data_IF_524147906340
#
_entry.id   IF_524147906340
#
_cell.length_a   1.000
_cell.length_b   1.000
_cell.length_c   1.000
_cell.angle_alpha   90.00
_cell.angle_beta   90.00
_cell.angle_gamma   90.00
#
_symmetry.space_group_name_H-M   'P 1'
#
loop_
_entity.id
_entity.type
_entity.pdbx_description
1 polymer ?
#
# COMPACT_ATOMS: atom_id res chain seq x y z
N UNK A 1 -9.27 2.62 16.11
CA UNK A 1 -9.65 1.57 16.54
C UNK A 1 -8.25 0.66 16.62
N UNK A 2 -7.89 -0.14 17.73
CA UNK A 2 -7.15 -0.72 17.83
C UNK A 2 -6.87 -2.03 16.43
N UNK A 3 -6.22 -2.32 15.44
CA UNK A 3 -5.87 -3.44 14.67
C UNK A 3 -6.28 -4.64 14.90
N UNK A 4 -6.00 -4.98 16.29
CA UNK A 4 -6.61 -6.50 16.81
C UNK A 4 -8.03 -6.75 16.41
N UNK A 5 -9.21 -5.56 16.63
CA UNK A 5 -10.08 -5.26 16.46
C UNK A 5 -11.06 -5.73 15.17
N UNK A 6 -10.09 -5.46 14.48
CA UNK A 6 -10.64 -5.45 12.99
C UNK A 6 -10.16 -6.99 12.06
N UNK A 7 -9.38 -7.71 12.88
CA UNK A 7 -8.63 -8.79 12.43
C UNK A 7 -10.06 -9.90 12.00
N UNK A 8 -10.80 -10.13 13.16
CA UNK A 8 -11.99 -10.87 13.37
C UNK A 8 -13.54 -10.04 12.71
N UNK A 9 -12.93 -8.90 12.21
CA UNK A 9 -14.00 -8.24 12.14
C UNK A 9 -14.71 -8.67 10.43
N UNK A 10 -15.71 -8.23 9.91
CA UNK A 10 -16.72 -8.46 9.08
C UNK A 10 -15.61 -7.51 8.07
N UNK A 11 -14.93 -6.61 8.15
CA UNK A 11 -13.61 -5.39 7.26
C UNK A 11 -13.25 -6.92 6.38
N UNK A 12 -12.26 -7.24 7.58
CA UNK A 12 -11.54 -7.98 6.99
C UNK A 12 -11.75 -9.31 6.33
N UNK A 13 -13.25 -10.15 6.67
CA UNK A 13 -13.70 -11.07 5.63
C UNK A 13 -13.83 -10.58 4.29
N UNK A 14 -14.14 -9.25 4.51
CA UNK A 14 -14.34 -8.68 2.96
C UNK A 14 -13.29 -8.64 1.97
N UNK A 15 -12.54 -7.83 3.04
CA UNK A 15 -11.20 -7.60 2.22
C UNK A 15 -10.60 -8.74 1.92
N UNK A 16 -10.28 -10.23 2.67
CA UNK A 16 -9.93 -11.80 2.24
C UNK A 16 -11.03 -12.02 0.70
N UNK A 17 -11.91 -11.98 0.95
CA UNK A 17 -12.93 -12.75 0.09
C UNK A 17 -13.87 -12.00 -0.94
N UNK A 18 -13.52 -10.70 -1.06
CA UNK A 18 -14.64 -10.22 -2.18
C UNK A 18 -13.89 -10.57 -3.47
N UNK A 19 -15.00 -10.39 -4.47
CA UNK A 19 -14.56 -10.72 -5.81
C UNK A 19 -14.49 -9.93 -6.38
N UNK A 20 -14.01 -8.77 -5.80
CA UNK A 20 -13.49 -7.03 -6.58
C UNK A 20 -12.82 -6.53 -5.75
N UNK A 21 -12.46 -5.52 -6.33
CA UNK A 21 -11.31 -3.95 -5.71
C UNK A 21 -12.13 -3.91 -4.35
N UNK A 22 -11.38 -3.60 -3.32
CA UNK A 22 -11.86 -3.31 -2.08
C UNK A 22 -11.19 -2.31 -1.54
N UNK A 23 -11.47 -1.17 -0.98
CA UNK A 23 -10.84 -0.04 -0.25
C UNK A 23 -11.72 0.23 0.98
N UNK A 24 -10.56 0.32 2.14
CA UNK A 24 -10.81 0.00 3.72
C UNK A 24 -9.77 1.43 3.67
N UNK A 25 -11.02 2.69 4.22
CA UNK A 25 -10.81 4.30 4.52
C UNK A 25 -10.27 3.86 6.24
N UNK A 26 -9.68 4.11 6.76
CA UNK A 26 -9.08 4.46 7.84
C UNK A 26 -8.97 6.30 8.10
N UNK A 27 -9.99 6.86 8.49
CA UNK A 27 -10.59 8.22 8.27
C UNK A 27 -10.29 8.75 9.68
N UNK A 28 -9.10 10.02 9.73
CA UNK A 28 -9.22 10.81 10.30
C UNK A 28 -9.31 12.34 10.07
N UNK A 29 -10.38 12.65 9.93
CA UNK A 29 -10.83 13.68 9.86
C UNK A 29 -10.73 14.09 8.26
N UNK A 30 -10.65 13.03 7.14
CA UNK A 30 -10.96 13.44 6.10
C UNK A 30 -12.25 14.23 5.48
N UNK A 31 -11.93 15.21 4.69
CA UNK A 31 -12.69 16.46 4.42
C UNK A 31 -12.23 16.47 2.67
N UNK A 32 -11.31 16.64 1.85
CA UNK A 32 -11.57 16.92 0.54
C UNK A 32 -10.29 16.29 0.26
N UNK A 33 -9.97 14.82 -0.51
CA UNK A 33 -8.82 14.31 -1.25
C UNK A 33 -8.28 15.15 -2.43
N UNK A 34 -7.64 16.29 -2.12
CA UNK A 34 -7.20 17.32 -2.94
C UNK A 34 -5.47 16.42 -3.03
N UNK A 35 -4.91 16.94 -2.04
CA UNK A 35 -3.31 16.37 -1.98
C UNK A 35 -2.93 15.03 -1.33
N UNK A 36 -2.90 14.29 -2.51
CA UNK A 36 -2.90 12.61 -1.92
C UNK A 36 -1.40 12.19 -2.30
N UNK A 37 -0.61 11.36 -1.28
CA UNK A 37 0.60 10.80 -0.93
C UNK A 37 0.40 9.24 -1.44
N UNK A 38 1.00 8.65 -2.33
CA UNK A 38 0.55 7.00 -2.72
C UNK A 38 2.16 6.64 -2.64
N UNK A 39 2.68 6.11 -1.76
CA UNK A 39 3.78 5.06 -1.42
C UNK A 39 3.50 4.33 -2.59
N UNK A 40 4.62 3.94 -3.66
CA UNK A 40 5.11 3.10 -4.65
C UNK A 40 6.05 2.57 -4.89
N UNK A 41 6.09 0.93 -4.77
CA UNK A 41 7.58 0.11 -5.21
C UNK A 41 7.41 -0.92 -6.33
N UNK A 42 5.77 -0.54 -7.19
CA UNK A 42 6.11 -1.02 -7.99
C UNK A 42 5.13 -2.23 -8.38
N UNK A 43 4.49 -2.74 -6.96
CA UNK A 43 3.37 -3.79 -7.34
C UNK A 43 2.12 -3.08 -7.81
N UNK A 44 1.09 -4.70 -8.28
CA UNK A 44 -0.44 -3.89 -8.75
C UNK A 44 -1.05 -2.95 -8.08
N UNK A 45 -1.06 -3.69 -7.05
CA UNK A 45 -2.14 -3.13 -5.87
C UNK A 45 -1.87 -1.68 -5.82
N UNK A 46 -0.28 -1.50 -5.59
CA UNK A 46 0.13 -0.10 -5.71
C UNK A 46 0.02 0.56 -6.66
N UNK A 47 -0.44 0.30 -7.93
CA UNK A 47 -0.35 1.03 -9.55
C UNK A 47 -2.26 1.57 -8.98
N UNK A 48 -3.30 0.54 -9.13
CA UNK A 48 -4.12 1.03 -8.86
C UNK A 48 -4.60 1.92 -7.50
N UNK A 49 -3.35 1.82 -6.71
CA UNK A 49 -3.80 3.07 -5.54
C UNK A 49 -3.68 4.29 -6.29
N UNK A 50 -2.25 4.17 -7.32
CA UNK A 50 -2.32 5.40 -8.28
C UNK A 50 -3.15 5.77 -8.67
N UNK A 51 -4.16 4.91 -9.79
CA UNK A 51 -5.06 5.26 -10.60
C UNK A 51 -6.55 5.44 -9.94
N UNK A 52 -6.56 5.21 -8.46
CA UNK A 52 -7.76 5.39 -7.48
C UNK A 52 -7.14 7.10 -6.67
N UNK A 53 -6.26 7.28 -6.54
CA UNK A 53 -5.80 8.61 -6.22
C UNK A 53 -6.02 9.79 -7.37
N UNK A 54 -5.56 9.35 -8.82
CA UNK A 54 -6.15 10.02 -9.94
C UNK A 54 -7.29 10.19 -10.21
N UNK A 55 -8.13 9.32 -9.79
CA UNK A 55 -9.73 9.38 -9.89
C UNK A 55 -10.20 10.46 -8.76
N UNK A 56 -9.72 10.47 -7.70
CA UNK A 56 -10.40 11.32 -6.31
C UNK A 56 -9.71 12.48 -6.57
N UNK A 57 -8.73 12.77 -6.93
CA UNK A 57 -7.98 14.40 -7.54
C UNK A 57 -8.50 14.80 -8.43
N UNK A 58 -9.00 14.05 -9.27
CA UNK A 58 -9.38 15.07 -10.92
C UNK A 58 -11.04 15.50 -10.32
N UNK A 59 -11.66 14.62 -9.18
CA UNK A 59 -12.73 15.64 -8.75
C UNK A 59 -12.67 17.50 -8.37
N UNK A 60 -11.22 17.52 -8.10
CA UNK A 60 -11.06 19.11 -8.11
C UNK A 60 -9.96 19.62 -8.86
N UNK A 61 -10.26 19.14 -10.45
CA UNK A 61 -9.81 19.35 -11.60
C UNK A 61 -7.73 20.02 -10.78
N UNK A 62 -7.69 21.37 -11.24
CA UNK A 62 -6.28 21.77 -11.40
C UNK A 62 -5.71 22.14 -10.45
N UNK A 63 -6.60 21.56 -8.92
CA UNK A 63 -6.00 21.44 -7.75
C UNK A 63 -5.95 20.20 -7.02
N UNK A 64 -6.48 19.79 -8.00
CA UNK A 64 -5.96 18.13 -7.29
C UNK A 64 -4.61 17.72 -7.81
N UNK A 65 -3.81 17.22 -6.80
CA UNK A 65 -2.44 16.70 -6.51
C UNK A 65 -2.14 15.76 -6.22
N UNK A 66 -1.47 14.62 -7.27
CA UNK A 66 -1.08 12.76 -6.79
C UNK A 66 0.37 12.90 -6.35
N UNK A 67 0.93 12.79 -5.40
CA UNK A 67 2.41 12.54 -4.93
C UNK A 67 2.65 11.18 -4.76
N UNK A 68 3.42 10.72 -5.90
CA UNK A 68 3.94 9.26 -6.03
C UNK A 68 5.30 8.98 -4.99
N UNK A 69 5.12 8.44 -3.83
CA UNK A 69 6.18 8.71 -2.92
C UNK A 69 7.23 6.89 -3.05
N UNK A 70 8.62 7.43 -3.30
CA UNK A 70 9.51 6.45 -3.43
C UNK A 70 10.23 6.50 -2.38
N UNK A 71 10.43 5.62 -1.13
CA UNK A 71 11.24 5.33 0.30
C UNK A 71 12.57 4.32 -0.30
N UNK A 72 14.08 5.27 -0.34
CA UNK A 72 14.55 4.77 -0.87
C UNK A 72 16.01 4.76 0.33
N UNK A 73 16.82 3.19 0.64
CA UNK A 73 18.28 3.57 1.44
C UNK A 73 18.80 4.52 1.19
N UNK A 74 20.17 4.89 2.28
CA UNK A 74 20.75 5.71 1.69
C UNK A 74 21.89 4.83 0.70
N UNK A 75 22.10 5.90 -0.34
CA UNK A 75 22.91 5.38 -1.22
C UNK A 75 22.31 4.46 -2.34
N UNK A 76 21.23 4.77 -2.28
CA UNK A 76 20.37 4.45 -3.74
C UNK A 76 20.05 5.56 -4.49
N UNK A 77 19.97 5.44 -5.60
CA UNK A 77 20.11 6.53 -6.63
C UNK A 77 18.97 7.37 -7.35
N UNK A 78 18.40 8.64 -6.37
CA UNK A 78 17.34 9.15 -6.35
C UNK A 78 16.27 9.54 -8.11
N UNK A 79 17.64 9.45 -9.13
CA UNK A 79 17.24 10.12 -10.11
C UNK A 79 16.83 8.83 -11.14
N UNK A 80 17.14 7.79 -10.92
CA UNK A 80 16.63 6.75 -11.26
C UNK A 80 15.60 6.01 -10.88
N UNK A 81 15.71 5.73 -9.28
CA UNK A 81 14.47 5.81 -9.03
C UNK A 81 13.13 6.29 -9.62
N UNK A 82 13.21 7.83 -9.65
CA UNK A 82 11.99 8.30 -10.23
C UNK A 82 11.70 8.21 -11.43
N UNK A 83 12.81 8.21 -12.15
CA UNK A 83 12.60 7.63 -13.99
C UNK A 83 12.58 5.86 -13.49
N UNK A 84 12.48 5.24 -12.71
CA UNK A 84 11.77 3.81 -12.58
C UNK A 84 10.01 4.32 -12.23
N UNK A 85 9.91 4.76 -11.41
CA UNK A 85 8.49 4.76 -11.07
C UNK A 85 7.73 5.69 -12.23
N UNK A 86 8.13 6.95 -12.69
CA UNK A 86 7.46 7.42 -14.03
C UNK A 86 7.25 6.33 -14.87
N UNK A 87 8.37 5.65 -15.63
CA UNK A 87 7.96 4.58 -16.42
C UNK A 87 7.24 3.64 -15.92
N UNK A 88 6.98 3.68 -15.24
CA UNK A 88 5.25 1.97 -14.45
C UNK A 88 4.23 3.50 -14.39
N UNK A 89 3.99 4.69 -14.32
CA UNK A 89 2.21 5.36 -14.08
C UNK A 89 2.70 6.59 -15.35
N UNK A 90 3.43 6.55 -15.84
CA UNK A 90 3.21 7.98 -16.88
C UNK A 90 1.69 7.45 -17.75
N UNK A 91 1.58 6.45 -17.99
CA UNK A 91 0.02 6.31 -18.96
C UNK A 91 -1.50 6.51 -17.79
N UNK A 92 -1.05 6.73 -16.60
CA UNK A 92 -2.07 6.89 -15.67
C UNK A 92 -2.24 8.55 -15.72
N UNK A 93 -1.43 9.49 -16.16
CA UNK A 93 -1.35 10.99 -16.26
C UNK A 93 -1.22 11.75 -17.35
N UNK A 94 -1.15 10.87 -18.79
CA UNK A 94 -0.81 11.51 -20.28
C UNK A 94 -2.36 12.34 -20.52
N UNK A 95 -3.64 11.95 -20.16
CA UNK A 95 -4.60 12.92 -20.44
C UNK A 95 -5.73 13.33 -19.13
N UNK A 96 -4.54 13.86 -18.31
CA UNK A 96 -5.32 14.22 -16.90
C UNK A 96 -4.94 15.75 -16.75
N UNK A 97 -6.22 16.26 -16.54
CA UNK A 97 -5.95 17.75 -15.52
C UNK A 97 -5.40 17.70 -14.36
N UNK A 98 -4.89 16.80 -13.87
CA UNK A 98 -4.35 16.70 -12.07
C UNK A 98 -2.42 16.38 -12.47
N UNK A 99 -2.56 17.13 -11.52
CA UNK A 99 -0.62 17.10 -11.25
C UNK A 99 -0.33 15.57 -10.83
N UNK A 100 0.43 14.95 -11.15
CA UNK A 100 1.61 14.11 -11.21
C UNK A 100 2.95 14.30 -10.83
N UNK A 101 3.31 14.07 -9.16
CA UNK A 101 4.65 14.55 -8.80
C UNK A 101 5.16 13.35 -8.50
N UNK A 102 6.27 12.92 -8.84
CA UNK A 102 7.44 11.75 -8.26
C UNK A 102 7.89 12.48 -7.31
N UNK A 103 7.94 12.29 -5.84
CA UNK A 103 9.10 12.74 -4.85
C UNK A 103 9.93 11.40 -4.42
N UNK A 104 11.13 11.47 -3.94
CA UNK A 104 12.36 10.20 -3.80
C UNK A 104 12.75 10.96 -2.30
N UNK A 105 12.28 10.20 -1.27
CA UNK A 105 12.81 10.55 -0.12
C UNK A 105 13.88 8.93 0.02
N UNK A 106 15.10 9.24 1.39
CA UNK A 106 16.04 8.58 2.07
C UNK A 106 14.99 8.00 3.61
N UNK A 107 15.18 7.21 3.54
CA UNK A 107 14.79 6.50 5.01
C UNK A 107 15.32 5.38 5.20
N UNK A 108 15.67 4.95 6.55
CA UNK A 108 16.26 3.88 7.13
C UNK A 108 15.15 2.71 7.36
N UNK A 109 13.76 3.13 7.65
CA UNK A 109 12.73 2.39 7.57
C UNK A 109 11.59 2.73 6.20
N UNK A 110 10.83 1.95 5.46
CA UNK A 110 9.94 2.53 4.74
C UNK A 110 8.85 3.18 5.71
N UNK A 111 8.62 2.57 6.15
CA UNK A 111 7.07 3.12 7.59
C UNK A 111 7.74 4.63 7.72
N UNK A 112 8.58 4.77 8.15
CA UNK A 112 9.28 6.19 8.80
C UNK A 112 9.64 6.89 7.91
N UNK A 113 9.98 6.85 6.58
CA UNK A 113 9.81 7.64 5.32
C UNK A 113 8.18 8.13 5.18
N UNK A 114 7.75 6.75 4.67
CA UNK A 114 5.71 7.31 4.37
C UNK A 114 5.56 8.29 5.48
N UNK A 115 5.65 7.82 6.85
CA UNK A 115 4.88 8.82 8.09
C UNK A 115 5.49 10.45 8.09
N UNK A 116 7.29 10.00 8.14
CA UNK A 116 7.68 11.56 8.34
C UNK A 116 7.01 12.87 6.85
N UNK A 117 7.04 11.45 5.63
CA UNK A 117 6.48 12.67 4.20
C UNK A 117 5.13 12.84 4.41
N UNK A 118 4.46 12.24 4.98
CA UNK A 118 2.39 12.50 5.34
C UNK A 118 2.55 13.95 5.91
N UNK A 119 2.98 14.11 6.95
CA UNK A 119 3.75 15.56 8.25
C UNK A 119 4.25 16.42 6.86
N UNK A 120 4.88 15.90 5.55
CA UNK A 120 5.01 17.17 4.97
C UNK A 120 4.31 17.73 4.00
N UNK A 121 4.19 19.10 3.81
CA UNK A 121 3.57 19.33 2.36
C UNK A 121 1.66 19.11 2.43
N UNK A 122 1.18 19.62 3.43
CA UNK A 122 -0.32 19.66 3.95
C UNK A 122 -0.75 18.13 2.92
N UNK A 123 -0.57 16.86 2.77
CA UNK A 123 -1.21 15.50 2.56
C UNK A 123 -2.12 15.42 3.08
N UNK A 124 -3.34 15.29 2.59
CA UNK A 124 -4.80 14.76 3.55
C UNK A 124 -5.25 13.74 3.47
N UNK A 125 -4.69 12.77 2.42
CA UNK A 125 -4.90 11.47 2.64
C UNK A 125 -3.92 10.47 2.21
N UNK A 126 -3.34 9.46 2.43
CA UNK A 126 -1.97 8.50 1.70
C UNK A 126 -3.36 7.44 0.74
N UNK A 127 -3.00 6.74 -0.28
CA UNK A 127 -3.31 5.80 -0.48
C UNK A 127 -2.41 4.38 -0.58
N UNK A 128 -2.69 3.29 0.16
CA UNK A 128 -2.05 2.58 -0.09
C UNK A 128 -2.60 1.37 -0.78
N UNK A 129 -1.46 0.15 -1.51
CA UNK A 129 -1.56 -0.78 -2.09
C UNK A 129 -1.83 -1.95 -1.16
N UNK A 130 -2.58 -2.49 -1.16
CA UNK A 130 -2.43 -4.44 -0.41
C UNK A 130 -0.75 -4.52 -0.98
N UNK A 131 0.33 -4.96 0.48
CA UNK A 131 1.50 -6.26 -0.41
C UNK A 131 0.91 -7.11 -0.69
N UNK A 132 1.91 -8.56 -0.92
CA UNK A 132 1.86 -9.28 -1.16
C UNK A 132 1.31 -10.44 -0.14
N UNK A 133 1.65 -9.80 1.55
CA UNK A 133 1.33 -10.19 2.49
C UNK A 133 -0.29 -10.33 2.94
N UNK A 134 -0.97 -9.31 2.22
CA UNK A 134 -2.21 -9.52 2.62
C UNK A 134 -2.76 -10.22 2.97
N UNK A 135 -2.69 -11.77 2.21
CA UNK A 135 -3.61 -13.43 2.64
C UNK A 135 -2.84 -13.77 3.97
N UNK A 136 -1.84 -13.42 4.60
CA UNK A 136 -1.01 -13.79 5.71
C UNK A 136 -1.89 -13.76 6.81
N UNK A 137 -2.14 -15.05 7.71
CA UNK A 137 -2.78 -14.72 8.92
C UNK A 137 -2.30 -13.37 9.65
N UNK A 138 -3.55 -12.59 10.02
CA UNK A 138 -2.95 -11.14 11.10
C UNK A 138 -2.08 -9.69 10.04
N UNK A 139 -2.57 -10.05 8.79
CA UNK A 139 -2.71 -8.80 7.93
C UNK A 139 -4.17 -8.64 7.32
N UNK A 140 -4.31 -7.53 7.09
CA UNK A 140 -5.39 -6.85 6.62
C UNK A 140 -5.29 -6.71 4.95
N UNK A 141 -3.86 -5.56 4.81
CA UNK A 141 -3.50 -4.74 3.79
C UNK A 141 -1.90 -5.60 3.52
N UNK A 142 -1.37 -5.93 4.99
CA UNK A 142 0.22 -6.10 4.49
C UNK A 142 1.10 -5.35 5.66
N UNK A 143 2.11 -5.91 6.04
CA UNK A 143 2.72 -5.18 7.10
C UNK A 143 3.05 -3.60 7.17
N UNK A 144 3.25 -3.35 5.81
CA UNK A 144 3.76 -1.81 5.76
C UNK A 144 2.07 -0.98 5.54
N UNK A 145 1.31 -1.47 5.03
CA UNK A 145 -0.17 -0.85 4.72
C UNK A 145 -0.51 -0.34 6.17
N UNK A 146 -0.80 -1.77 7.14
CA UNK A 146 -1.19 -1.81 8.27
C UNK A 146 -0.44 -1.05 9.38
N UNK A 147 0.52 -1.16 9.34
CA UNK A 147 1.49 0.23 10.57
C UNK A 147 0.91 1.73 10.30
N UNK A 148 1.36 1.45 8.31
CA UNK A 148 1.15 3.03 8.05
C UNK A 148 -0.45 3.82 8.56
N UNK A 149 -1.49 2.72 8.36
CA UNK A 149 -2.74 3.21 8.46
C UNK A 149 -2.74 3.43 10.09
N UNK A 150 -1.92 2.55 10.78
CA UNK A 150 -2.63 2.26 12.67
C UNK A 150 -1.57 3.70 13.24
N UNK A 151 -0.31 4.19 12.28
CA UNK A 151 0.30 5.19 13.18
C UNK A 151 0.09 6.49 12.65
N UNK A 152 -0.30 6.45 11.23
CA UNK A 152 -0.18 8.03 10.16
C UNK A 152 -1.53 8.56 11.22
N UNK A 153 -1.51 10.17 11.70
CA UNK A 153 -2.43 10.91 11.33
C UNK A 153 -3.19 11.69 10.29
N UNK A 154 -2.91 11.53 9.25
CA UNK A 154 -3.04 11.58 8.38
C UNK A 154 -4.42 10.93 7.45
N UNK A 155 -5.51 10.80 7.12
CA UNK A 155 -6.59 9.46 6.74
C UNK A 155 -5.76 8.51 5.60
N UNK A 156 -6.00 7.87 5.78
CA UNK A 156 -5.53 6.23 4.95
C UNK A 156 -6.00 5.11 4.31
N UNK A 157 -6.28 5.31 2.89
CA UNK A 157 -6.95 4.83 2.00
C UNK A 157 -6.25 3.59 1.65
N UNK A 158 -6.31 2.18 2.49
CA UNK A 158 -5.92 1.07 1.62
C UNK A 158 -6.74 0.68 0.67
N UNK A 159 -6.09 0.04 -0.49
CA UNK A 159 -6.63 -0.45 -1.96
C UNK A 159 -6.11 -2.15 -1.90
N UNK A 160 -7.00 -2.65 -1.90
CA UNK A 160 -6.96 -4.08 -2.58
C UNK A 160 -7.85 -4.42 -3.81
N UNK A 161 -6.61 -4.74 -5.42
CA UNK A 161 -7.06 -4.97 -6.12
C UNK A 161 -7.53 -6.23 -6.59
N UNK A 162 -8.70 -6.55 -7.33
CA UNK A 162 -8.96 -8.22 -7.40
C UNK A 162 -8.79 -8.08 -8.66
N UNK A 163 -7.68 -9.38 -9.41
CA UNK A 163 -7.62 -9.66 -9.99
C UNK A 163 -7.78 -11.38 -10.57
N UNK A 164 -8.22 -11.90 -11.08
CA UNK A 164 -8.44 -13.44 -10.82
C UNK A 164 -6.64 -14.32 -10.99
N UNK A 165 -6.22 -13.51 -11.71
CA UNK A 165 -4.42 -14.21 -12.50
C UNK A 165 -3.54 -14.07 -10.97
N UNK A 166 -3.69 -12.63 -10.55
CA UNK A 166 -3.02 -12.13 -9.23
C UNK A 166 -3.58 -13.12 -7.77
N UNK A 167 -4.60 -13.07 -8.09
CA UNK A 167 -5.54 -13.87 -6.76
C UNK A 167 -5.00 -15.07 -6.56
N UNK A 168 -4.99 -15.63 -7.72
CA UNK A 168 -4.46 -17.27 -8.23
C UNK A 168 -2.66 -17.47 -8.19
N UNK A 169 -2.20 -16.19 -8.08
CA UNK A 169 -0.92 -16.61 -7.96
C UNK A 169 -0.14 -16.50 -6.97
N UNK A 170 -0.57 -15.41 -6.04
CA UNK A 170 -0.06 -15.27 -4.32
C UNK A 170 -1.29 -16.47 -3.73
N UNK A 171 -1.88 -17.22 -4.53
CA UNK A 171 -2.81 -18.30 -4.16
C UNK A 171 -1.71 -19.65 -3.61
N UNK A 172 -1.06 -19.56 -4.80
CA UNK A 172 -0.14 -20.80 -5.24
C UNK A 172 1.18 -20.30 -4.10
N UNK A 173 1.81 -19.11 -3.82
CA UNK A 173 2.76 -18.97 -3.30
C UNK A 173 2.70 -18.74 -1.72
N UNK A 174 1.30 -18.47 -1.34
CA UNK A 174 1.00 -18.54 0.09
C UNK A 174 0.71 -20.13 0.45
N UNK A 175 0.40 -20.97 -0.40
CA UNK A 175 0.13 -22.29 -0.08
C UNK A 175 1.98 -22.99 0.48
N UNK A 176 2.63 -22.91 -0.62
CA UNK A 176 4.19 -22.88 -0.67
C UNK A 176 4.68 -22.69 0.90
N UNK A 177 4.43 -21.42 1.39
CA UNK A 177 5.27 -21.01 2.66
C UNK A 177 4.55 -21.31 3.83
N UNK A 178 3.10 -21.76 3.58
CA UNK A 178 2.54 -22.74 5.18
C UNK A 178 3.20 -24.19 4.74
N UNK A 179 3.61 -25.03 3.33
CA UNK A 179 4.03 -25.89 3.53
C UNK A 179 5.71 -26.00 4.08
N UNK A 180 6.20 -25.05 3.68
CA UNK A 180 7.51 -24.99 4.34
C UNK A 180 7.62 -24.81 5.50
N UNK A 181 6.68 -23.44 5.84
CA UNK A 181 6.45 -23.35 7.57
C UNK A 181 6.22 -24.34 8.84
N UNK A 182 5.06 -25.40 7.64
CA UNK A 182 4.84 -27.11 8.37
C UNK A 182 6.48 -27.73 8.77
N UNK A 183 6.87 -28.01 7.60
CA UNK A 183 8.30 -28.61 7.24
C UNK A 183 9.20 -28.52 8.25
N UNK A 184 9.28 -26.50 8.90
CA UNK A 184 10.33 -26.68 9.62
C UNK A 184 9.89 -26.64 11.18
N UNK A 185 8.53 -26.64 11.81
CA UNK A 185 8.06 -26.69 13.12
C UNK A 185 8.24 -28.76 13.35
N UNK A 186 8.32 -29.13 12.00
CA UNK A 186 8.67 -30.94 12.27
C UNK A 186 9.93 -31.36 12.58
N UNK A 187 11.16 -30.35 12.35
CA UNK A 187 12.47 -30.02 12.89
C UNK A 187 13.31 -30.01 13.92
N UNK A 188 12.30 -29.35 15.15
CA UNK A 188 12.89 -29.10 16.20
C UNK A 188 11.82 -29.45 17.29
N UNK A 189 11.78 -30.72 17.94
CA UNK A 189 11.99 -31.09 19.40
C UNK A 189 11.84 -32.29 18.96
N UNK A 190 12.62 -32.88 20.41
CA UNK A 190 14.09 -33.05 20.89
C UNK A 190 14.68 -34.64 20.78
N UNK A 191 15.97 -35.20 20.26
CA UNK A 191 16.14 -35.97 20.53
C UNK A 191 17.54 -35.80 21.74
N UNK A 192 17.38 -36.33 22.46
CA UNK A 192 18.27 -37.25 23.54
C UNK A 192 19.00 -36.36 24.92
N UNK A 193 18.25 -37.05 25.89
CA UNK A 193 18.72 -37.88 27.37
C UNK A 193 19.82 -36.59 28.08
#
# INVERSE_FOLDING_TARGET
MSTAKIYESLVNKLVQNAPCPVGVLKDNGLQEPRKILVPYRGSEHAYWGVKVAKRLASNYGNMGEVVILRVIERGGDPQKEEENAWKQVKDIFEDSSVSGEIKVVFADKVVEGIINESYNKDYNLIIMGASKEWRLKNMLFGSVPDIVAEEAETSVLMVRCYDQKIDEEIQLEGEVVEEDDLEEDLQQSPEKF
#
